data_IF_404393500602
#
_entry.id   IF_404393500602
#
_cell.length_a   1.000
_cell.length_b   1.000
_cell.length_c   1.000
_cell.angle_alpha   90.00
_cell.angle_beta   90.00
_cell.angle_gamma   90.00
#
_symmetry.space_group_name_H-M   'P 1'
#
loop_
_entity.id
_entity.type
_entity.pdbx_description
1 polymer ?
#
# COMPACT_ATOMS: atom_id res chain seq x y z
N UNK A 1 -3.33 23.69 -5.15
CA UNK A 1 -2.24 23.07 -4.26
C UNK A 1 -0.67 23.34 -4.58
N UNK A 2 0.21 24.21 -4.64
CA UNK A 2 1.50 24.05 -4.89
C UNK A 2 2.41 23.03 -4.12
N UNK A 3 3.47 22.98 -4.73
CA UNK A 3 3.97 21.21 -4.00
C UNK A 3 4.70 22.17 -2.49
N UNK A 4 4.82 23.55 -2.62
CA UNK A 4 5.30 24.02 -1.27
C UNK A 4 4.24 23.73 0.45
N UNK A 5 3.06 23.14 -0.23
CA UNK A 5 1.96 23.39 0.84
C UNK A 5 1.72 21.68 1.33
N UNK A 6 2.37 20.49 0.82
CA UNK A 6 2.20 19.37 1.10
C UNK A 6 3.03 19.19 2.15
N UNK A 7 2.49 18.26 3.08
CA UNK A 7 3.22 17.81 4.12
C UNK A 7 2.80 16.12 4.36
N UNK A 8 3.96 15.58 3.94
CA UNK A 8 3.44 14.06 4.26
C UNK A 8 3.44 13.59 5.15
N UNK A 9 2.56 12.60 6.01
CA UNK A 9 2.46 12.64 7.44
C UNK A 9 2.92 11.28 7.90
N UNK A 10 4.45 11.26 8.32
CA UNK A 10 5.40 9.77 8.28
C UNK A 10 4.67 9.07 9.65
N UNK A 11 3.70 9.93 10.35
CA UNK A 11 3.09 8.85 11.66
C UNK A 11 1.60 8.29 10.97
N UNK A 12 0.89 8.75 10.30
CA UNK A 12 0.52 7.84 9.70
C UNK A 12 0.92 6.92 8.57
N UNK A 13 1.92 6.88 8.44
CA UNK A 13 2.53 5.60 7.52
C UNK A 13 3.07 5.12 7.90
N UNK A 14 3.91 5.28 9.44
CA UNK A 14 4.11 4.64 10.44
C UNK A 14 2.98 3.67 11.20
N UNK A 15 2.04 3.97 11.58
CA UNK A 15 0.67 3.55 12.04
C UNK A 15 0.50 2.34 10.94
N UNK A 16 0.10 2.88 9.69
CA UNK A 16 -0.20 1.77 8.62
C UNK A 16 0.62 -0.06 8.51
N UNK A 17 2.35 0.83 8.46
CA UNK A 17 3.55 -0.38 8.46
C UNK A 17 3.37 -0.83 10.00
N UNK A 18 3.33 -0.48 10.91
CA UNK A 18 3.22 -1.35 12.29
C UNK A 18 1.49 -2.22 12.36
N UNK A 19 1.08 -1.75 11.72
CA UNK A 19 -0.23 -2.76 11.50
C UNK A 19 0.13 -3.99 10.49
N UNK A 20 1.22 -3.83 9.79
CA UNK A 20 1.34 -5.13 8.61
C UNK A 20 2.79 -5.98 9.25
N UNK A 21 3.39 -5.37 9.87
CA UNK A 21 4.58 -5.68 10.79
C UNK A 21 4.86 -5.39 11.95
N UNK A 22 5.65 -5.73 12.77
CA UNK A 22 5.90 -5.99 14.08
C UNK A 22 7.86 -5.21 14.06
N UNK A 23 8.10 -5.76 13.04
CA UNK A 23 9.73 -5.77 12.36
C UNK A 23 9.52 -4.75 12.04
N UNK A 24 10.07 -3.50 12.16
CA UNK A 24 9.81 -2.01 11.33
C UNK A 24 11.25 -2.53 10.49
N UNK A 25 12.34 -3.55 10.30
CA UNK A 25 13.36 -2.87 9.13
C UNK A 25 13.05 -4.01 8.53
N UNK A 26 11.73 -4.51 8.44
CA UNK A 26 11.32 -5.50 7.21
C UNK A 26 10.32 -4.89 5.92
N UNK A 27 10.82 -3.75 5.77
CA UNK A 27 9.99 -3.14 4.42
C UNK A 27 10.80 -3.07 3.23
N UNK A 28 10.36 -3.18 2.31
CA UNK A 28 10.43 -2.81 0.92
C UNK A 28 9.42 -1.44 0.43
N UNK A 29 9.97 -0.76 0.14
CA UNK A 29 9.49 0.64 -0.20
C UNK A 29 9.99 0.64 -1.74
N UNK A 30 8.81 1.35 -2.59
CA UNK A 30 8.74 1.52 -3.93
C UNK A 30 8.42 2.99 -4.48
N UNK A 31 9.42 3.61 -5.11
CA UNK A 31 9.14 4.71 -5.28
C UNK A 31 8.98 4.85 -7.05
N UNK A 32 7.59 5.68 -7.47
CA UNK A 32 7.26 6.01 -8.46
C UNK A 32 7.49 7.28 -9.00
N UNK A 33 7.43 7.62 -10.35
CA UNK A 33 7.19 9.12 -10.75
C UNK A 33 5.93 8.93 -11.32
N UNK A 34 4.78 10.02 -10.73
CA UNK A 34 3.70 10.02 -11.23
C UNK A 34 3.10 11.42 -11.61
N UNK A 35 3.17 12.50 -11.06
CA UNK A 35 3.00 13.79 -11.40
C UNK A 35 3.63 14.08 -13.07
N UNK A 36 3.15 14.72 -13.65
CA UNK A 36 3.68 15.37 -15.38
C UNK A 36 5.03 16.47 -14.70
N UNK A 37 6.20 16.01 -15.61
CA UNK A 37 7.24 16.92 -15.45
C UNK A 37 8.33 16.38 -13.95
N UNK A 38 7.70 15.65 -13.18
CA UNK A 38 8.36 14.46 -12.28
C UNK A 38 9.92 14.04 -13.00
N UNK A 39 11.07 14.23 -11.93
CA UNK A 39 12.21 14.11 -12.11
C UNK A 39 12.49 12.95 -11.57
N UNK A 40 11.56 12.13 -10.43
CA UNK A 40 11.93 10.93 -9.78
C UNK A 40 12.00 10.26 -10.83
N UNK A 41 12.74 8.84 -10.32
CA UNK A 41 13.13 8.27 -10.94
C UNK A 41 12.51 6.16 -10.14
N UNK A 42 12.28 5.43 -10.90
CA UNK A 42 12.00 4.00 -9.94
C UNK A 42 12.77 3.76 -9.00
N UNK A 43 12.66 3.54 -7.82
CA UNK A 43 13.79 3.44 -7.05
C UNK A 43 13.60 2.48 -5.79
N UNK A 44 13.36 1.14 -5.57
CA UNK A 44 13.23 0.49 -4.04
C UNK A 44 14.98 0.74 -3.22
N UNK A 45 13.49 1.08 -2.20
CA UNK A 45 14.16 1.24 -0.93
C UNK A 45 14.12 -0.02 0.34
N UNK A 46 14.65 -0.99 1.00
CA UNK A 46 14.75 -1.77 2.23
C UNK A 46 15.18 -1.54 3.20
N UNK A 47 14.40 -1.80 4.06
CA UNK A 47 14.65 -1.45 5.94
C UNK A 47 13.70 -0.79 6.48
N UNK A 48 13.74 0.24 7.11
CA UNK A 48 13.15 0.95 8.48
C UNK A 48 12.56 2.37 7.50
N UNK A 49 11.21 2.39 7.18
CA UNK A 49 10.46 3.34 7.28
C UNK A 49 11.09 5.02 8.02
N UNK A 50 11.64 4.67 9.25
CA UNK A 50 13.19 5.85 10.04
C UNK A 50 14.18 5.73 9.05
N UNK A 51 14.78 4.63 8.49
CA UNK A 51 15.89 5.28 7.68
C UNK A 51 15.72 5.80 6.83
N UNK A 52 14.24 5.59 5.67
CA UNK A 52 14.18 6.17 5.01
C UNK A 52 13.54 7.79 4.60
N UNK A 53 12.87 8.10 5.57
CA UNK A 53 11.76 9.04 5.76
C UNK A 53 12.17 10.27 5.00
N UNK A 54 13.09 11.09 4.75
CA UNK A 54 14.02 11.86 4.44
C UNK A 54 13.80 11.74 2.87
N UNK A 55 14.47 10.72 2.66
CA UNK A 55 14.24 10.13 1.07
C UNK A 55 13.04 10.11 0.56
N UNK A 56 12.00 9.11 1.37
CA UNK A 56 10.48 9.32 0.74
C UNK A 56 9.98 10.49 0.68
N UNK A 57 9.63 11.44 1.30
CA UNK A 57 9.44 12.77 1.37
C UNK A 57 9.56 13.71 0.96
N UNK A 58 10.88 12.98 0.23
CA UNK A 58 11.50 14.42 -0.48
C UNK A 58 10.96 13.81 -1.86
N UNK A 59 11.07 12.84 -2.60
CA UNK A 59 10.86 11.95 -3.76
C UNK A 59 9.27 12.40 -3.56
N UNK A 60 8.23 12.19 -2.82
CA UNK A 60 6.74 12.37 -2.42
C UNK A 60 6.78 13.89 -3.11
N UNK A 61 7.44 14.88 -2.84
CA UNK A 61 6.82 16.03 -2.72
C UNK A 61 7.83 16.91 -3.78
N UNK A 62 8.96 15.70 -4.54
CA UNK A 62 8.90 15.84 -6.16
C UNK A 62 8.05 15.03 -6.95
N UNK A 63 6.78 14.57 -6.49
CA UNK A 63 6.07 14.54 -7.64
C UNK A 63 5.81 12.69 -7.66
N UNK A 64 6.75 12.47 -7.12
CA UNK A 64 6.70 10.60 -6.77
C UNK A 64 5.92 9.94 -6.10
N UNK A 65 4.80 8.81 -6.50
CA UNK A 65 4.07 7.65 -5.93
C UNK A 65 5.32 7.15 -4.38
N UNK A 66 4.44 6.85 -3.45
CA UNK A 66 5.51 5.88 -2.41
C UNK A 66 4.54 4.83 -2.38
N UNK A 67 4.96 3.61 -2.02
CA UNK A 67 4.61 2.53 -2.37
C UNK A 67 5.47 1.83 -1.21
N UNK A 68 4.69 0.76 -0.63
CA UNK A 68 5.29 -0.66 -0.01
C UNK A 68 4.68 -1.85 -0.55
N UNK A 69 5.68 -2.54 -0.94
CA UNK A 69 5.29 -4.01 -1.10
C UNK A 69 4.67 -4.64 0.38
N UNK A 70 3.12 -5.33 0.33
CA UNK A 70 2.74 -5.31 1.09
C UNK A 70 3.21 -6.76 2.24
N UNK A 71 3.73 -7.59 1.30
CA UNK A 71 4.21 -8.89 1.86
C UNK A 71 5.63 -8.64 1.84
N UNK A 72 5.92 -9.51 3.44
CA UNK A 72 7.44 -9.48 3.58
C UNK A 72 8.67 -10.16 2.62
N UNK A 73 9.07 -9.05 2.14
CA UNK A 73 10.71 -10.19 1.65
C UNK A 73 11.85 -10.25 1.99
N UNK A 74 12.86 -10.77 1.10
CA UNK A 74 14.25 -10.98 2.03
C UNK A 74 15.27 -9.84 1.72
N UNK A 75 14.61 -8.38 1.33
CA UNK A 75 14.91 -7.34 0.90
C UNK A 75 16.53 -7.52 0.28
N UNK A 76 16.30 -7.71 -0.76
CA UNK A 76 16.58 -8.29 -2.22
C UNK A 76 16.48 -7.84 -3.22
N UNK A 77 15.07 -7.30 -3.57
CA UNK A 77 14.34 -7.56 -4.08
C UNK A 77 13.10 -7.10 -4.51
N UNK A 78 12.01 -7.55 -5.64
CA UNK A 78 10.31 -7.32 -5.26
C UNK A 78 9.96 -7.62 -6.45
N UNK A 79 10.60 -9.24 -6.48
CA UNK A 79 9.98 -10.08 -7.19
C UNK A 79 9.29 -11.29 -6.53
N UNK A 80 8.01 -12.26 -7.31
CA UNK A 80 7.98 -12.93 -6.31
C UNK A 80 8.55 -14.07 -5.51
N UNK A 81 9.80 -14.53 -5.98
CA UNK A 81 10.91 -15.05 -5.80
C UNK A 81 11.64 -14.69 -4.34
N UNK A 82 11.51 -12.85 -3.88
CA UNK A 82 11.85 -12.47 -3.17
C UNK A 82 10.62 -12.63 -1.99
N UNK A 83 9.25 -12.92 -1.98
CA UNK A 83 8.68 -12.71 -1.22
C UNK A 83 9.18 -14.23 0.02
N UNK A 84 8.68 -13.99 1.12
CA UNK A 84 8.89 -15.02 1.84
C UNK A 84 7.95 -15.54 3.10
N UNK A 85 7.08 -13.89 3.43
CA UNK A 85 5.82 -14.66 3.95
C UNK A 85 4.44 -13.41 3.40
N UNK A 86 3.43 -13.91 3.92
CA UNK A 86 2.54 -13.36 3.66
C UNK A 86 1.83 -12.60 4.85
N UNK A 87 1.84 -10.88 4.66
CA UNK A 87 1.43 -10.19 6.21
C UNK A 87 0.05 -9.84 5.55
N UNK A 88 -0.41 -10.03 4.60
CA UNK A 88 -2.01 -9.57 4.66
C UNK A 88 -2.46 -9.67 2.97
N UNK A 89 -3.75 -10.44 2.80
CA UNK A 89 -4.70 -10.60 1.76
C UNK A 89 -5.12 -8.90 1.28
N UNK A 90 -5.51 -8.63 0.22
CA UNK A 90 -6.09 -7.59 0.20
C UNK A 90 -6.89 -7.40 -1.03
N UNK A 91 -7.61 -6.11 -1.50
CA UNK A 91 -8.04 -5.75 -3.01
C UNK A 91 -8.10 -3.91 -2.93
N UNK A 92 -8.14 -3.80 -4.34
CA UNK A 92 -8.31 -2.79 -5.12
C UNK A 92 -9.16 -2.42 -5.26
N UNK A 93 -10.21 -1.58 -4.85
CA UNK A 93 -11.42 -1.14 -5.59
C UNK A 93 -11.61 0.12 -5.81
N UNK A 94 -11.09 -0.23 -7.28
CA UNK A 94 -10.83 0.99 -8.07
C UNK A 94 -11.84 1.74 -9.32
N UNK A 95 -13.11 0.65 -9.00
CA UNK A 95 -14.33 1.12 -9.96
C UNK A 95 -15.46 1.02 -9.12
N UNK A 96 -15.70 0.23 -8.18
CA UNK A 96 -16.49 0.02 -6.99
C UNK A 96 -16.57 0.81 -5.78
N UNK A 97 -17.41 0.85 -5.04
CA UNK A 97 -17.79 1.32 -3.62
C UNK A 97 -17.33 0.90 -2.52
N UNK A 98 -17.18 1.41 -1.55
CA UNK A 98 -16.63 0.85 0.02
C UNK A 98 -17.64 -0.29 0.52
N UNK A 99 -18.93 0.28 0.21
CA UNK A 99 -20.29 -0.32 1.30
C UNK A 99 -19.85 -1.71 1.09
N UNK A 100 -19.67 -2.58 0.26
CA UNK A 100 -19.93 -4.15 0.54
C UNK A 100 -18.90 -4.74 1.50
N UNK A 101 -17.91 -3.75 1.63
CA UNK A 101 -16.86 -3.63 2.76
C UNK A 101 -17.36 -4.10 4.19
N UNK A 102 -18.24 -3.19 4.62
CA UNK A 102 -18.47 -2.98 5.83
C UNK A 102 -19.90 -3.67 6.19
N UNK A 103 -20.17 -4.54 5.09
CA UNK A 103 -21.45 -5.97 5.55
C UNK A 103 -20.91 -6.80 5.19
N UNK A 104 -19.69 -7.39 5.17
CA UNK A 104 -19.09 -8.33 4.69
C UNK A 104 -18.90 -9.13 5.96
N UNK A 105 -18.83 -10.15 6.39
CA UNK A 105 -18.90 -11.06 7.27
C UNK A 105 -17.73 -11.33 7.98
N UNK A 106 -16.50 -11.03 7.08
CA UNK A 106 -15.37 -11.09 7.62
C UNK A 106 -15.02 -9.54 7.08
N UNK A 107 -15.38 -8.38 7.80
CA UNK A 107 -14.19 -7.40 7.28
C UNK A 107 -13.11 -7.32 7.57
N UNK A 108 -12.74 -6.06 6.83
CA UNK A 108 -11.30 -6.18 6.43
C UNK A 108 -10.43 -5.23 7.66
N UNK A 109 -9.42 -5.95 8.46
CA UNK A 109 -8.60 -4.58 9.56
C UNK A 109 -7.95 -3.56 8.96
N UNK A 110 -8.30 -3.32 7.80
CA UNK A 110 -7.30 -2.22 7.61
C UNK A 110 -8.38 -1.35 6.16
N UNK A 111 -8.48 -0.42 5.78
CA UNK A 111 -9.12 0.20 4.68
C UNK A 111 -8.61 1.54 4.70
N UNK A 112 -7.88 1.79 3.08
CA UNK A 112 -6.52 2.49 3.08
C UNK A 112 -7.92 3.62 1.64
N UNK A 113 -8.36 4.87 1.92
CA UNK A 113 -8.55 5.35 0.52
C UNK A 113 -7.07 6.33 -0.08
N UNK A 114 -7.05 5.39 -1.23
CA UNK A 114 -6.06 5.73 -1.93
C UNK A 114 -6.17 6.78 -3.37
N UNK A 115 -7.08 7.58 -3.27
CA UNK A 115 -7.58 8.35 -3.54
C UNK A 115 -9.06 8.75 -3.38
N UNK A 116 -9.77 9.99 -3.96
CA UNK A 116 -11.13 10.21 -3.62
C UNK A 116 -11.88 9.37 -4.09
N UNK A 117 -12.84 8.17 -3.53
CA UNK A 117 -13.69 7.23 -4.28
C UNK A 117 -13.13 6.07 -4.25
N UNK A 118 -11.39 5.74 -4.30
CA UNK A 118 -11.11 4.70 -4.60
C UNK A 118 -9.95 4.15 -3.36
N UNK A 119 -10.52 2.77 -3.18
CA UNK A 119 -10.28 2.15 -1.84
C UNK A 119 -9.22 0.68 -2.20
N UNK A 120 -8.06 0.44 -0.71
CA UNK A 120 -7.68 -0.57 -0.86
C UNK A 120 -8.24 -1.34 0.67
N UNK A 121 -8.11 -2.20 0.96
CA UNK A 121 -8.61 -3.07 2.34
C UNK A 121 -8.05 -4.39 2.40
N UNK A 122 -7.85 -4.55 3.73
CA UNK A 122 -6.80 -5.70 3.77
C UNK A 122 -6.91 -6.46 4.59
N UNK A 123 -6.93 -7.66 4.55
CA UNK A 123 -7.11 -8.92 5.77
C UNK A 123 -5.70 -9.63 6.26
N UNK A 124 -5.49 -8.88 7.42
CA UNK A 124 -4.49 -9.66 8.22
C UNK A 124 -3.72 -11.08 8.72
N UNK A 125 -2.50 -11.69 7.74
CA UNK A 125 -2.61 -13.34 7.67
C UNK A 125 -1.97 -13.90 9.23
N UNK A 126 -2.55 -14.77 9.31
CA UNK A 126 -1.99 -15.25 10.41
C UNK A 126 -0.68 -15.64 10.12
N UNK A 127 0.61 -15.90 10.93
CA UNK A 127 1.98 -16.51 10.53
C UNK A 127 2.46 -17.59 10.08
N UNK A 128 1.54 -18.31 9.57
CA UNK A 128 1.12 -19.39 9.65
C UNK A 128 0.77 -19.27 7.94
N UNK A 129 0.22 -18.63 7.31
CA UNK A 129 -0.61 -18.18 5.87
C UNK A 129 0.36 -18.99 5.06
N UNK A 130 -0.18 -19.78 3.85
CA UNK A 130 1.46 -20.33 3.02
C UNK A 130 0.89 -19.98 1.54
N UNK A 131 2.42 -19.32 1.16
CA UNK A 131 2.37 -18.12 -0.14
C UNK A 131 1.92 -18.83 -1.18
N UNK A 132 2.02 -19.92 -1.21
CA UNK A 132 1.52 -20.89 -2.47
C UNK A 132 -0.06 -20.57 -2.87
N UNK A 133 -0.97 -20.13 -1.55
CA UNK A 133 -1.88 -20.39 -1.47
C UNK A 133 -2.42 -18.59 -1.94
N UNK A 134 -1.74 -17.57 -1.71
CA UNK A 134 -1.89 -16.79 -2.12
C UNK A 134 -2.47 -15.89 -3.39
N UNK A 135 -2.20 -16.36 -4.43
CA UNK A 135 -2.74 -16.10 -5.34
C UNK A 135 -4.24 -16.47 -5.81
N UNK A 136 -4.43 -17.55 -5.50
CA UNK A 136 -5.83 -17.74 -5.55
C UNK A 136 -6.97 -17.07 -4.41
N UNK A 137 -7.00 -17.15 -3.37
CA UNK A 137 -7.47 -16.57 -2.24
C UNK A 137 -7.68 -15.13 -2.97
N UNK A 138 -6.50 -14.40 -3.37
CA UNK A 138 -6.61 -12.96 -3.52
C UNK A 138 -7.28 -12.72 -4.98
N UNK A 139 -7.54 -13.76 -5.69
CA UNK A 139 -8.40 -13.70 -6.87
C UNK A 139 -10.07 -13.82 -6.20
N UNK A 140 -10.23 -14.82 -5.59
CA UNK A 140 -11.37 -14.69 -5.03
C UNK A 140 -11.67 -13.52 -4.45
N UNK A 141 -10.97 -13.19 -3.57
CA UNK A 141 -11.52 -11.63 -2.91
C UNK A 141 -12.00 -10.73 -4.23
N UNK A 142 -11.10 -10.66 -4.76
CA UNK A 142 -11.03 -9.72 -6.07
C UNK A 142 -12.65 -10.06 -6.59
N UNK A 143 -12.96 -11.20 -7.06
CA UNK A 143 -14.63 -11.58 -6.96
C UNK A 143 -15.31 -11.55 -6.48
N UNK A 144 -15.18 -11.27 -4.72
CA UNK A 144 -16.00 -11.35 -4.11
C UNK A 144 -16.27 -9.61 -4.08
N UNK A 145 -15.29 -8.66 -3.78
CA UNK A 145 -15.30 -7.46 -3.73
C UNK A 145 -15.32 -6.97 -5.32
N UNK A 146 -15.71 -7.23 -5.96
CA UNK A 146 -15.70 -6.72 -7.53
C UNK A 146 -14.06 -6.09 -7.32
N UNK A 147 -13.11 -5.62 -7.25
CA UNK A 147 -11.87 -5.14 -6.98
C UNK A 147 -11.26 -5.97 -8.30
N UNK A 148 -9.74 -5.28 -8.61
CA UNK A 148 -9.00 -5.90 -10.04
C UNK A 148 -8.14 -6.97 -9.56
N UNK A 149 -8.67 -7.80 -10.22
CA UNK A 149 -8.02 -9.59 -10.88
C UNK A 149 -6.23 -9.60 -10.72
N UNK A 150 -6.17 -8.40 -10.91
CA UNK A 150 -4.46 -8.47 -11.71
C UNK A 150 -3.70 -8.17 -10.22
N UNK A 151 -4.52 -7.64 -9.47
CA UNK A 151 -3.49 -8.05 -7.96
C UNK A 151 -3.82 -8.79 -7.55
N UNK A 152 -3.03 -9.81 -7.90
CA UNK A 152 -2.90 -11.41 -7.34
C UNK A 152 -1.41 -11.65 -6.88
N UNK A 153 -0.64 -10.85 -7.74
CA UNK A 153 0.64 -11.45 -7.28
C UNK A 153 1.02 -10.88 -6.10
N UNK A 154 2.17 -11.67 -5.08
CA UNK A 154 2.50 -11.89 -3.19
C UNK A 154 3.55 -10.76 -3.42
N UNK A 155 4.31 -10.06 -4.32
CA UNK A 155 5.21 -9.30 -4.21
C UNK A 155 4.38 -7.40 -4.70
N UNK A 156 3.40 -7.75 -4.46
CA UNK A 156 2.71 -6.38 -5.45
C UNK A 156 2.75 -5.23 -4.13
N UNK A 157 2.81 -3.98 -4.73
CA UNK A 157 2.82 -2.69 -4.17
C UNK A 157 1.63 -2.01 -4.04
N UNK A 158 1.72 -1.89 -2.98
CA UNK A 158 0.40 -0.59 -2.50
C UNK A 158 0.67 0.74 -2.00
N UNK A 159 -0.26 1.33 -2.38
CA UNK A 159 -0.25 3.15 -1.79
C UNK A 159 0.45 3.00 -0.18
N UNK A 160 1.32 3.48 -0.01
CA UNK A 160 1.67 4.12 1.78
C UNK A 160 0.93 4.79 2.38
N UNK A 161 -0.05 4.69 3.20
CA UNK A 161 -0.65 6.45 3.68
C UNK A 161 -0.04 6.88 4.44
N UNK A 162 -0.24 8.18 4.11
CA UNK A 162 0.52 9.65 4.61
C UNK A 162 1.49 9.85 3.77
N UNK A 163 1.22 9.77 2.49
CA UNK A 163 1.85 9.98 1.58
C UNK A 163 1.15 10.80 0.39
N UNK A 164 1.00 11.55 -0.11
CA UNK A 164 0.18 11.79 -1.43
C UNK A 164 0.55 11.26 -2.75
N UNK A 165 -1.05 10.74 -2.99
CA UNK A 165 -0.67 10.30 -4.66
C UNK A 165 -0.94 11.61 -5.63
N UNK A 166 0.28 11.72 -6.06
CA UNK A 166 1.04 12.52 -7.08
C UNK A 166 0.53 12.71 -8.45
N UNK A 167 -0.97 12.80 -8.88
CA UNK A 167 -1.86 12.54 -9.79
C UNK A 167 -1.22 12.86 -11.29
N UNK A 168 -0.82 12.54 -11.92
CA UNK A 168 -0.13 12.82 -13.19
C UNK A 168 -0.68 14.23 -13.54
N UNK A 169 -1.94 14.92 -13.89
CA UNK A 169 -2.32 16.13 -14.14
C UNK A 169 -3.25 16.70 -13.18
N UNK A 170 -3.31 16.37 -12.02
CA UNK A 170 -4.43 16.97 -10.87
C UNK A 170 -3.87 16.82 -9.58
N UNK A 171 -5.19 17.60 -8.63
CA UNK A 171 -4.51 17.64 -7.25
C UNK A 171 -3.85 16.51 -6.31
N UNK A 172 -3.06 16.93 -5.57
CA UNK A 172 -2.66 15.84 -4.82
C UNK A 172 -3.94 15.12 -3.82
N UNK A 173 -4.03 13.92 -3.46
CA UNK A 173 -4.75 13.18 -2.69
C UNK A 173 -3.46 12.83 -1.49
N UNK A 174 -3.93 12.98 -0.49
CA UNK A 174 -3.33 12.22 1.28
C UNK A 174 -3.48 11.21 0.59
N UNK A 175 -2.86 9.56 0.20
CA UNK A 175 -3.39 8.20 0.86
C UNK A 175 -3.60 7.97 2.27
N UNK A 176 -4.57 7.84 2.87
CA UNK A 176 -5.34 7.77 3.97
C UNK A 176 -5.86 5.91 4.38
N UNK A 177 -5.27 6.00 5.72
CA UNK A 177 -5.68 4.66 6.01
C UNK A 177 -6.96 5.10 7.17
N UNK A 178 -8.14 4.63 7.02
CA UNK A 178 -9.07 4.56 8.26
C UNK A 178 -9.18 3.10 8.46
N UNK A 179 -9.34 3.83 9.93
CA UNK A 179 -9.19 1.99 10.51
C UNK A 179 -10.82 1.40 10.77
N UNK A 180 -10.75 0.01 10.40
CA UNK A 180 -11.37 -0.67 10.03
C UNK A 180 -11.63 -1.09 11.00
N UNK A 181 -13.24 -1.99 11.23
CA UNK A 181 -13.83 -2.59 12.88
C UNK A 181 -12.75 -3.68 13.80
N UNK A 182 -12.50 -3.42 14.64
CA UNK A 182 -11.62 -4.14 15.30
C UNK A 182 -12.65 -5.35 15.11
N UNK A 183 -11.84 -6.50 15.46
CA UNK A 183 -12.48 -7.94 15.26
C UNK A 183 -12.40 -8.51 16.23
#
# INVERSE_FOLDING_TARGET
MTASDLHPDIDHARQFLELLDADPDSFTFQIFAERTGSKEFPRILHGSLTQHADTLVKANLNGAGIFVMVNAGDLSGRKAENVRRVRAHYVDLDKCGIDPLFTAELPPHIVVESSPGKWHAYWLAAPETALDEFPAVQKALAKRFSGDPAVSDPARVMRLPGFYHQKKDGDPFMTLMQQGKEA
#
